data_IF_677055790034
#
_entry.id   IF_677055790034
#
_cell.length_a   1.000
_cell.length_b   1.000
_cell.length_c   1.000
_cell.angle_alpha   90.00
_cell.angle_beta   90.00
_cell.angle_gamma   90.00
#
_symmetry.space_group_name_H-M   'P 1'
#
loop_
_entity.id
_entity.type
_entity.pdbx_description
1 polymer ?
#
# COMPACT_ATOMS: atom_id res chain seq x y z
N UNK A 1 -23.71 -9.64 -3.41
CA UNK A 1 -22.93 -8.87 -2.34
C UNK A 1 -21.61 -8.77 -2.88
N UNK A 2 -20.71 -7.36 -2.69
CA UNK A 2 -19.31 -7.33 -2.75
C UNK A 2 -18.54 -7.44 -1.36
N UNK A 3 -17.42 -7.65 -2.04
CA UNK A 3 -16.68 -8.44 -0.89
C UNK A 3 -15.99 -6.89 -0.49
N UNK A 4 -15.56 -5.51 -1.02
CA UNK A 4 -14.93 -4.64 -0.38
C UNK A 4 -15.84 -3.49 -0.72
N UNK A 5 -16.43 -2.53 0.00
CA UNK A 5 -16.91 -1.38 -0.40
C UNK A 5 -16.08 -0.20 0.54
N UNK A 6 -15.63 0.32 -0.10
CA UNK A 6 -14.71 1.82 0.69
C UNK A 6 -15.04 3.50 0.21
N UNK A 7 -15.27 4.30 1.67
CA UNK A 7 -15.72 5.44 1.44
C UNK A 7 -14.55 5.86 1.12
N UNK A 8 -14.58 7.28 -0.38
CA UNK A 8 -13.39 7.55 -1.11
C UNK A 8 -13.34 8.59 -0.78
N UNK A 9 -11.38 8.68 -0.20
CA UNK A 9 -10.96 9.99 -0.13
C UNK A 9 -11.81 10.71 1.27
N UNK A 10 -12.50 10.33 2.11
CA UNK A 10 -12.80 10.49 3.27
C UNK A 10 -14.07 11.40 3.45
N UNK A 11 -14.80 11.42 1.69
CA UNK A 11 -15.64 12.41 1.80
C UNK A 11 -16.91 12.15 2.16
N UNK A 12 -17.55 12.94 2.93
CA UNK A 12 -18.97 12.32 3.96
C UNK A 12 -19.01 11.07 4.49
N UNK A 13 -18.13 10.83 5.07
CA UNK A 13 -17.08 9.76 5.95
C UNK A 13 -18.32 8.71 6.83
N UNK A 14 -18.56 10.02 7.86
CA UNK A 14 -19.72 9.34 8.55
C UNK A 14 -21.05 8.86 8.19
N UNK A 15 -21.48 9.69 7.52
CA UNK A 15 -22.88 9.30 6.26
C UNK A 15 -22.56 8.17 5.92
N UNK A 16 -21.47 7.68 4.91
CA UNK A 16 -21.30 6.84 4.02
C UNK A 16 -21.11 5.72 5.05
N UNK A 17 -20.82 5.76 6.14
CA UNK A 17 -19.99 4.35 6.55
C UNK A 17 -21.41 4.29 7.43
N UNK A 18 -22.16 4.87 8.11
CA UNK A 18 -23.20 4.41 8.53
C UNK A 18 -23.91 3.50 7.82
N UNK A 19 -24.47 3.85 6.39
CA UNK A 19 -24.79 3.17 5.19
C UNK A 19 -24.35 2.03 4.63
N UNK A 20 -22.97 1.97 4.58
CA UNK A 20 -22.28 0.81 4.49
C UNK A 20 -22.11 -0.15 5.78
N UNK A 21 -22.26 0.14 7.32
CA UNK A 21 -22.70 -0.76 7.76
C UNK A 21 -23.51 -1.54 7.86
N UNK A 22 -24.97 -0.88 7.61
CA UNK A 22 -26.35 -1.42 6.96
C UNK A 22 -26.02 -2.33 6.06
N UNK A 23 -25.49 -2.00 5.34
CA UNK A 23 -25.33 -3.15 3.69
C UNK A 23 -24.47 -4.05 4.11
N UNK A 24 -23.31 -3.89 5.23
CA UNK A 24 -22.91 -4.84 5.77
C UNK A 24 -23.43 -6.02 6.82
N UNK A 25 -24.21 -4.98 7.66
CA UNK A 25 -25.40 -6.03 8.27
C UNK A 25 -26.72 -6.64 7.17
N UNK A 26 -26.90 -6.44 6.36
CA UNK A 26 -27.53 -7.01 5.34
C UNK A 26 -26.95 -8.15 4.65
N UNK A 27 -26.07 -8.48 4.41
CA UNK A 27 -24.81 -9.34 3.96
C UNK A 27 -25.02 -9.01 2.28
N UNK A 28 -24.97 -7.87 1.58
CA UNK A 28 -24.56 -7.11 0.81
C UNK A 28 -23.37 -6.45 0.59
N UNK A 29 -22.56 -5.90 1.56
CA UNK A 29 -20.94 -6.21 1.42
C UNK A 29 -20.54 -7.17 2.78
N UNK A 30 -18.91 -7.17 2.35
CA UNK A 30 -18.71 -8.71 3.51
C UNK A 30 -17.91 -7.70 4.44
N UNK A 31 -16.95 -6.94 3.46
CA UNK A 31 -15.82 -5.55 4.64
C UNK A 31 -16.87 -4.27 4.04
N UNK A 32 -16.14 -3.34 4.69
CA UNK A 32 -16.19 -1.81 4.50
C UNK A 32 -14.62 -0.85 5.25
N UNK A 33 -14.92 0.01 4.06
CA UNK A 33 -13.66 0.47 4.96
C UNK A 33 -13.28 2.03 4.23
N UNK A 34 -12.02 2.93 4.18
CA UNK A 34 -12.32 4.01 4.02
C UNK A 34 -10.88 4.67 3.21
N UNK A 35 -10.38 5.10 2.21
CA UNK A 35 -9.36 5.51 1.58
C UNK A 35 -8.99 6.82 1.53
N UNK A 36 -7.61 7.21 1.36
CA UNK A 36 -7.02 8.72 1.12
C UNK A 36 -6.33 8.46 0.40
N UNK A 37 -5.82 9.27 -0.23
CA UNK A 37 -4.51 9.22 -1.26
C UNK A 37 -3.59 10.64 -0.88
N UNK A 38 -3.70 11.08 -0.11
CA UNK A 38 -2.66 12.31 0.35
C UNK A 38 -2.15 11.86 2.09
N UNK A 39 -1.45 12.23 2.24
CA UNK A 39 -0.52 12.09 3.47
C UNK A 39 -1.05 13.65 4.36
N UNK A 40 -1.86 14.49 3.96
CA UNK A 40 -2.69 15.26 4.64
C UNK A 40 -3.67 14.77 5.09
N UNK A 41 -4.48 13.79 5.06
CA UNK A 41 -5.62 12.82 5.48
C UNK A 41 -5.20 12.11 6.52
N UNK A 42 -4.06 11.78 7.12
CA UNK A 42 -3.40 11.01 7.53
C UNK A 42 -4.26 10.97 9.24
N UNK A 43 -4.10 12.06 9.61
CA UNK A 43 -4.51 12.27 11.49
C UNK A 43 -6.23 11.94 11.55
N UNK A 44 -6.98 12.57 10.28
CA UNK A 44 -8.47 11.89 9.73
C UNK A 44 -8.53 10.55 10.14
N UNK A 45 -7.91 10.12 9.23
CA UNK A 45 -7.61 8.12 8.50
C UNK A 45 -7.33 7.68 10.09
N UNK A 46 -6.42 8.10 10.74
CA UNK A 46 -6.23 7.47 11.98
C UNK A 46 -7.40 7.62 13.20
N UNK A 47 -7.95 8.52 13.26
CA UNK A 47 -9.47 8.63 14.15
C UNK A 47 -10.23 7.69 13.28
N UNK A 48 -10.58 7.82 12.35
CA UNK A 48 -11.45 6.16 12.04
C UNK A 48 -10.76 5.23 11.98
N UNK A 49 -9.94 4.92 12.01
CA UNK A 49 -9.17 3.17 12.19
C UNK A 49 -8.99 3.14 13.89
N UNK A 50 -9.08 4.11 14.99
CA UNK A 50 -9.50 4.02 16.20
C UNK A 50 -10.47 4.12 16.51
N UNK A 51 -11.46 4.44 15.80
CA UNK A 51 -12.96 4.21 15.81
C UNK A 51 -13.38 2.64 16.37
N UNK A 52 -12.39 1.76 15.08
CA UNK A 52 -12.90 0.42 15.08
C UNK A 52 -14.32 0.31 14.41
N UNK A 53 -13.95 0.92 13.78
CA UNK A 53 -15.85 0.94 12.65
C UNK A 53 -15.87 0.64 11.38
N UNK A 54 -14.57 0.02 10.92
CA UNK A 54 -14.19 -0.53 9.92
C UNK A 54 -12.82 -1.69 9.03
N UNK A 55 -13.29 -2.10 8.37
CA UNK A 55 -12.23 -3.78 8.05
C UNK A 55 -10.95 -3.16 7.42
N UNK A 56 -10.94 -2.24 6.27
CA UNK A 56 -9.91 -1.99 5.69
C UNK A 56 -9.56 -0.96 5.42
N UNK A 57 -8.81 -0.40 5.63
CA UNK A 57 -8.14 1.51 5.17
C UNK A 57 -7.54 1.06 3.22
N UNK A 58 -7.62 2.32 2.62
CA UNK A 58 -6.53 1.97 1.75
C UNK A 58 -6.02 3.68 1.66
N UNK A 59 -4.36 3.51 1.65
CA UNK A 59 -3.63 4.86 1.53
C UNK A 59 -2.43 4.84 0.88
N UNK A 60 -2.23 6.05 0.39
CA UNK A 60 -0.19 5.88 -0.01
C UNK A 60 1.07 5.35 0.75
N UNK A 61 1.37 4.65 -0.27
CA UNK A 61 3.01 4.25 0.57
C UNK A 61 3.78 3.54 -0.63
N UNK A 62 4.84 4.15 0.08
CA UNK A 62 5.88 3.70 -1.11
C UNK A 62 7.15 4.00 -0.65
N UNK A 63 8.27 4.03 -1.67
CA UNK A 63 9.68 4.12 -1.06
C UNK A 63 9.96 5.49 -0.91
N UNK A 64 9.30 6.58 -1.64
CA UNK A 64 9.34 7.83 -0.59
C UNK A 64 8.18 8.52 -0.26
N UNK A 65 6.96 7.89 -0.03
CA UNK A 65 5.99 8.15 0.88
C UNK A 65 5.99 7.10 1.97
N UNK A 66 6.56 7.91 2.97
CA UNK A 66 6.91 6.32 4.11
C UNK A 66 6.34 7.17 5.40
N UNK A 67 5.38 8.51 5.57
CA UNK A 67 4.94 8.62 7.03
C UNK A 67 4.31 7.87 7.46
N UNK A 68 3.35 6.93 6.33
CA UNK A 68 2.45 5.94 7.09
C UNK A 68 3.48 5.00 7.89
N UNK A 69 4.63 4.52 7.49
CA UNK A 69 5.13 3.72 8.72
C UNK A 69 5.12 4.39 10.11
N UNK A 70 5.14 5.53 10.28
CA UNK A 70 5.05 6.29 12.16
C UNK A 70 3.94 5.45 12.77
N UNK A 71 2.64 5.53 11.84
CA UNK A 71 1.31 5.88 12.69
C UNK A 71 -0.13 4.76 12.16
N UNK A 72 -0.09 4.75 10.79
CA UNK A 72 -1.28 3.96 9.88
C UNK A 72 -0.88 2.63 10.12
N UNK A 73 0.34 2.26 9.37
CA UNK A 73 0.35 0.65 9.69
C UNK A 73 0.71 0.04 10.88
N UNK A 74 1.46 0.54 12.10
CA UNK A 74 1.28 0.35 13.57
C UNK A 74 0.31 -0.17 13.70
N UNK A 75 -0.58 1.04 13.59
CA UNK A 75 -2.13 1.15 14.07
C UNK A 75 -3.50 -0.22 13.26
N UNK A 76 -2.65 0.10 12.08
CA UNK A 76 -3.39 -0.87 10.84
C UNK A 76 -3.31 -2.49 11.59
N UNK A 77 -2.03 -3.04 12.15
CA UNK A 77 -1.28 -4.62 12.85
C UNK A 77 -2.25 -4.77 13.97
N UNK A 78 -2.49 -2.94 14.53
CA UNK A 78 -2.55 -3.46 15.95
C UNK A 78 -3.79 -3.82 15.83
N UNK A 79 -4.86 -3.29 14.92
CA UNK A 79 -6.39 -3.22 15.28
C UNK A 79 -6.56 -4.67 14.39
N UNK A 80 -5.89 -4.92 13.48
CA UNK A 80 -6.10 -5.76 12.34
C UNK A 80 -7.21 -5.67 11.44
N UNK A 81 -6.75 -4.55 11.17
CA UNK A 81 -7.66 -3.82 9.78
C UNK A 81 -6.17 -3.80 8.71
N UNK A 82 -6.55 -4.64 7.58
CA UNK A 82 -6.64 -4.81 6.26
C UNK A 82 -6.18 -3.48 5.63
N UNK A 83 -4.87 -3.75 5.50
CA UNK A 83 -4.28 -2.52 4.40
C UNK A 83 -4.12 -2.64 3.19
N UNK A 84 -4.76 -1.54 1.98
CA UNK A 84 -4.54 -1.93 0.54
C UNK A 84 -3.47 -0.58 0.07
N UNK A 85 -2.42 -0.31 -0.65
CA UNK A 85 -1.79 0.39 -0.86
C UNK A 85 -1.84 1.00 -2.25
N UNK A 86 -2.30 2.28 -2.33
CA UNK A 86 -2.36 2.94 -3.70
C UNK A 86 -1.09 3.69 -3.82
N UNK A 87 -1.24 4.54 -5.07
CA UNK A 87 0.34 4.59 -5.66
C UNK A 87 1.59 4.33 -5.50
N UNK A 88 2.01 3.08 -5.31
CA UNK A 88 2.91 1.99 -4.99
C UNK A 88 4.17 2.59 -5.63
N UNK A 89 3.99 3.00 -7.11
CA UNK A 89 4.98 3.84 -7.90
C UNK A 89 4.75 5.19 -7.62
N UNK A 90 4.20 5.80 -7.15
CA UNK A 90 3.75 7.57 -6.94
C UNK A 90 3.78 8.13 -8.04
N UNK A 91 2.26 7.88 -9.52
CA UNK A 91 2.47 7.66 -10.34
C UNK A 91 3.73 7.91 -11.30
N UNK A 92 4.52 7.36 -11.12
CA UNK A 92 6.19 6.18 -12.04
C UNK A 92 6.72 7.67 -11.50
N UNK A 93 6.97 8.27 -10.72
CA UNK A 93 8.44 9.54 -9.93
C UNK A 93 9.01 8.50 -9.35
N UNK A 94 9.14 7.23 -8.47
CA UNK A 94 9.87 6.17 -7.88
C UNK A 94 10.70 6.11 -9.12
N UNK A 95 10.99 5.94 -10.49
CA UNK A 95 11.31 5.61 -11.90
C UNK A 95 12.30 6.90 -11.98
N UNK A 96 12.16 7.87 -11.67
CA UNK A 96 12.88 9.29 -12.09
C UNK A 96 14.52 8.97 -11.78
N UNK A 97 14.71 8.31 -10.61
CA UNK A 97 16.21 8.67 -9.81
C UNK A 97 16.74 7.43 -10.50
N UNK A 98 15.91 6.09 -11.22
CA UNK A 98 16.46 5.10 -11.57
C UNK A 98 16.79 4.82 -12.75
N UNK A 99 16.22 5.82 -13.86
CA UNK A 99 16.18 6.07 -15.25
C UNK A 99 17.47 5.43 -15.67
N UNK A 100 17.74 4.42 -16.34
CA UNK A 100 19.24 4.26 -16.56
C UNK A 100 19.84 3.20 -16.01
N UNK A 101 19.39 3.32 -14.67
CA UNK A 101 20.47 2.57 -14.00
C UNK A 101 19.83 0.81 -13.78
N UNK A 102 21.07 0.00 -13.45
CA UNK A 102 20.32 -1.39 -13.26
C UNK A 102 20.10 -1.89 -11.67
N UNK A 103 19.15 -2.37 -11.53
CA UNK A 103 19.00 -2.46 -9.89
C UNK A 103 20.32 -2.91 -9.44
N UNK A 104 20.41 -3.21 -7.91
CA UNK A 104 21.71 -3.35 -7.24
C UNK A 104 21.95 -5.18 -7.01
N UNK A 105 23.10 -5.77 -7.23
CA UNK A 105 23.19 -7.03 -7.50
C UNK A 105 22.52 -7.81 -6.38
N UNK A 106 22.75 -6.85 -5.18
CA UNK A 106 21.70 -7.45 -3.81
C UNK A 106 20.73 -8.06 -3.85
N UNK A 107 19.62 -7.04 -4.79
CA UNK A 107 18.62 -7.36 -4.65
C UNK A 107 17.93 -8.61 -5.51
N UNK A 108 18.98 -9.51 -5.88
CA UNK A 108 19.02 -11.33 -6.44
C UNK A 108 18.71 -11.61 -5.44
N UNK A 109 19.22 -11.46 -4.14
CA UNK A 109 18.62 -11.94 -2.62
C UNK A 109 17.01 -11.96 -2.64
N UNK A 110 16.32 -11.39 -3.07
CA UNK A 110 14.81 -11.75 -3.07
C UNK A 110 14.28 -11.74 -4.52
N UNK A 111 15.09 -12.11 -5.24
CA UNK A 111 14.43 -12.26 -7.07
C UNK A 111 13.70 -11.14 -7.78
N UNK A 112 14.27 -10.09 -7.34
CA UNK A 112 13.97 -9.22 -8.28
C UNK A 112 14.94 -8.73 -9.29
N UNK A 113 14.05 -8.74 -10.60
CA UNK A 113 14.73 -9.04 -11.87
C UNK A 113 14.91 -7.02 -12.65
N UNK A 114 13.82 -6.34 -11.76
CA UNK A 114 13.61 -4.88 -12.41
C UNK A 114 13.62 -3.76 -11.25
N UNK A 115 13.63 -2.91 -11.33
CA UNK A 115 12.60 -2.33 -10.08
C UNK A 115 11.58 -1.77 -9.99
N UNK A 116 10.64 -2.42 -10.83
CA UNK A 116 9.03 -2.27 -10.71
C UNK A 116 8.33 -3.66 -9.12
N UNK A 117 9.61 -4.48 -9.39
CA UNK A 117 9.40 -5.32 -8.45
C UNK A 117 10.51 -5.14 -7.11
N UNK A 118 11.27 -4.40 -6.94
CA UNK A 118 12.05 -3.61 -5.72
C UNK A 118 11.13 -2.61 -5.36
N UNK A 119 10.49 -2.34 -6.11
CA UNK A 119 9.44 -1.36 -5.42
C UNK A 119 8.23 -1.95 -4.48
N UNK A 120 7.36 -2.71 -5.27
CA UNK A 120 6.71 -3.50 -4.74
C UNK A 120 7.04 -4.30 -3.91
N UNK A 121 8.06 -5.31 -3.90
CA UNK A 121 8.56 -6.14 -2.80
C UNK A 121 9.27 -4.98 -1.29
N UNK A 122 9.04 -3.82 -1.79
CA UNK A 122 9.74 -3.00 -0.39
C UNK A 122 8.20 -2.59 0.29
N UNK A 123 7.20 -2.73 -0.25
CA UNK A 123 6.05 -2.44 -0.01
C UNK A 123 5.05 -3.60 0.41
N UNK A 124 5.06 -4.59 -0.05
CA UNK A 124 4.41 -5.83 0.12
C UNK A 124 5.26 -7.01 0.99
N UNK A 125 6.22 -6.43 1.41
CA UNK A 125 7.04 -7.16 2.69
C UNK A 125 6.74 -6.84 3.85
N UNK A 126 6.14 -5.52 3.96
CA UNK A 126 5.95 -5.03 5.23
C UNK A 126 4.43 -5.81 5.99
N UNK A 127 4.92 -6.07 7.11
CA UNK A 127 3.85 -7.03 7.62
C UNK A 127 2.51 -6.36 8.12
N UNK A 128 2.14 -5.20 7.82
CA UNK A 128 0.35 -4.69 7.99
C UNK A 128 0.23 -4.34 6.36
N UNK A 129 0.71 -4.75 5.45
CA UNK A 129 0.50 -4.63 4.42
C UNK A 129 -0.49 -5.90 3.51
N UNK A 130 -1.33 -5.93 3.19
CA UNK A 130 -2.30 -6.67 2.57
C UNK A 130 -1.68 -6.78 1.19
N UNK A 131 -2.33 -5.93 0.59
CA UNK A 131 -2.00 -5.52 -0.69
C UNK A 131 -1.40 -4.30 -1.41
N UNK A 132 -0.71 -4.32 -2.82
CA UNK A 132 -0.74 -3.20 -3.22
C UNK A 132 -1.37 -3.03 -4.74
N UNK A 133 -1.92 -2.09 -4.95
CA UNK A 133 -2.57 -1.91 -6.28
C UNK A 133 -2.15 -1.17 -7.60
N UNK A 134 -0.93 -1.75 -8.21
CA UNK A 134 -0.30 -1.11 -9.12
C UNK A 134 -0.86 -1.10 -10.68
N UNK A 135 -1.43 -0.15 -10.71
CA UNK A 135 -2.62 0.20 -11.90
C UNK A 135 -1.61 0.23 -13.30
N UNK A 136 -1.74 -0.68 -14.31
CA UNK A 136 -1.64 -0.58 -15.93
C UNK A 136 -2.05 -0.57 -16.71
N UNK A 137 -2.11 -0.06 -17.83
CA UNK A 137 -2.75 -0.48 -19.30
C UNK A 137 -1.86 -1.44 -19.82
N UNK A 138 -0.78 -1.93 -19.52
CA UNK A 138 0.34 -2.60 -20.47
C UNK A 138 0.24 -4.00 -20.24
N UNK A 139 0.41 -5.24 -20.55
CA UNK A 139 0.39 -6.61 -20.37
C UNK A 139 1.86 -6.71 -20.06
N UNK A 140 2.93 -6.12 -20.20
CA UNK A 140 4.02 -6.42 -19.92
C UNK A 140 4.49 -6.06 -18.28
N UNK A 141 4.10 -4.96 -17.93
CA UNK A 141 4.33 -4.27 -16.80
C UNK A 141 3.46 -4.90 -15.50
N UNK A 142 2.27 -5.51 -16.48
CA UNK A 142 1.92 -6.80 -15.49
C UNK A 142 2.31 -7.81 -14.76
N UNK A 143 2.75 -8.31 -16.14
CA UNK A 143 3.47 -9.84 -15.69
C UNK A 143 4.82 -9.27 -14.96
N UNK A 144 5.80 -7.98 -15.02
CA UNK A 144 6.58 -7.66 -14.00
C UNK A 144 5.99 -7.17 -12.74
N UNK A 145 5.15 -6.46 -12.58
CA UNK A 145 4.14 -6.58 -11.19
C UNK A 145 3.96 -7.75 -10.46
N UNK A 146 3.64 -8.25 -11.36
CA UNK A 146 2.98 -9.98 -10.55
C UNK A 146 4.38 -10.47 -9.93
N UNK A 147 5.78 -10.44 -10.60
CA UNK A 147 7.11 -11.08 -10.38
C UNK A 147 7.57 -10.50 -9.16
N UNK A 148 7.27 -9.67 -8.24
CA UNK A 148 6.93 -9.05 -7.21
C UNK A 148 6.29 -10.17 -5.82
N UNK A 149 5.15 -11.07 -6.05
CA UNK A 149 4.77 -12.09 -5.47
C UNK A 149 5.93 -13.70 -5.92
N UNK A 150 6.62 -13.33 -6.31
CA UNK A 150 7.67 -14.87 -6.81
C UNK A 150 8.80 -14.32 -5.46
N UNK A 151 9.49 -15.42 -4.65
CA UNK A 151 10.50 -15.83 -4.20
C UNK A 151 10.78 -15.05 -2.88
N UNK A 152 11.41 -15.10 -2.40
CA UNK A 152 11.69 -14.63 -0.91
C UNK A 152 11.35 -12.60 -0.91
N UNK A 153 10.27 -12.53 0.61
CA UNK A 153 9.63 -10.41 0.69
C UNK A 153 11.33 -10.70 1.42
N UNK A 154 11.72 -9.28 1.37
CA UNK A 154 12.68 -8.13 1.94
C UNK A 154 12.51 -8.18 4.09
N UNK A 155 13.20 -8.55 4.37
CA UNK A 155 12.93 -8.59 6.15
C UNK A 155 13.01 -6.94 6.36
N UNK A 156 12.99 -6.63 7.66
CA UNK A 156 13.17 -5.56 7.96
C UNK A 156 14.46 -4.69 8.01
N UNK A 157 15.07 -5.13 8.12
CA UNK A 157 16.63 -4.48 7.79
C UNK A 157 16.80 -4.57 6.38
N UNK A 158 16.33 -5.24 5.36
CA UNK A 158 16.79 -4.93 4.21
C UNK A 158 16.04 -4.19 3.54
N UNK A 159 14.46 -4.53 3.65
CA UNK A 159 13.42 -2.82 3.97
C UNK A 159 14.24 -1.46 3.85
N UNK A 160 14.97 -1.24 4.97
CA UNK A 160 15.26 -0.13 5.26
C UNK A 160 17.08 0.11 4.54
N UNK A 161 17.20 -0.86 4.35
CA UNK A 161 18.49 -1.02 3.12
C UNK A 161 17.97 -0.48 1.61
N UNK A 162 17.03 -0.90 1.10
CA UNK A 162 16.10 -0.51 0.38
C UNK A 162 15.29 0.89 -0.31
N UNK A 163 15.22 1.38 1.40
CA UNK A 163 15.02 2.56 1.25
C UNK A 163 15.88 3.96 1.21
N UNK A 164 17.04 3.49 2.21
CA UNK A 164 18.30 4.14 1.65
C UNK A 164 19.26 4.40 0.76
N UNK A 165 19.42 3.46 0.27
CA UNK A 165 19.59 2.90 -1.50
C UNK A 165 19.07 3.60 -1.98
N UNK A 166 17.96 3.90 -2.39
CA UNK A 166 17.20 4.57 -3.08
C UNK A 166 17.10 6.30 -2.91
N UNK A 167 17.34 6.77 -1.59
CA UNK A 167 17.64 8.14 -1.30
C UNK A 167 18.48 8.23 -1.87
N UNK A 168 19.94 7.34 -1.73
CA UNK A 168 21.52 7.79 -1.97
C UNK A 168 21.62 8.05 -3.45
N UNK A 169 20.21 7.29 -4.21
CA UNK A 169 20.85 7.45 -5.81
C UNK A 169 20.49 9.02 -6.17
N UNK A 170 21.19 9.82 -7.30
CA UNK A 170 21.27 11.04 -7.64
C UNK A 170 20.18 11.54 -8.28
#
# INVERSE_FOLDING_TARGET
AFDLMQVHNLVDVETHLETLKQWKEDGRVKYIGATTSHGSRHAELEQLMRSGSIDFVQFTYNVIDREAEQRLLPLALERGIGVIINRPFKRSRVFDRVRGLSIPDWAAEFDCTNWAQFFLKFIVSHRAVTCAIPATSRVDHMIENMGALAGPLPDPLVRKRMAKYYAELA
#
